data_IF_413689005980
#
_entry.id   IF_413689005980
#
_cell.length_a   1.000
_cell.length_b   1.000
_cell.length_c   1.000
_cell.angle_alpha   90.00
_cell.angle_beta   90.00
_cell.angle_gamma   90.00
#
_symmetry.space_group_name_H-M   'P 1'
#
loop_
_entity.id
_entity.type
_entity.pdbx_description
1 polymer ?
#
# COMPACT_ATOMS: atom_id res chain seq x y z
N UNK A 1 -18.71 14.86 -4.45
CA UNK A 1 -16.82 15.64 -4.16
C UNK A 1 -16.41 14.74 -4.90
N UNK A 2 -15.71 14.83 -5.98
CA UNK A 2 -14.72 14.06 -6.67
C UNK A 2 -13.15 14.17 -6.15
N UNK A 3 -12.46 13.72 -5.36
CA UNK A 3 -11.09 13.99 -5.12
C UNK A 3 -10.21 14.02 -6.46
N UNK A 4 -10.62 14.60 -7.73
CA UNK A 4 -9.44 15.00 -9.26
C UNK A 4 -7.72 14.74 -8.57
N UNK A 5 -7.20 13.79 -8.17
CA UNK A 5 -5.84 14.24 -8.04
C UNK A 5 -4.99 13.68 -9.61
N UNK A 6 -4.61 14.96 -10.46
CA UNK A 6 -4.87 15.08 -11.31
C UNK A 6 -3.33 14.75 -11.91
N UNK A 7 -2.49 13.69 -11.37
CA UNK A 7 -1.63 12.77 -11.64
C UNK A 7 -1.32 12.02 -13.03
N UNK A 8 -2.21 11.65 -13.66
CA UNK A 8 -2.05 10.25 -14.23
C UNK A 8 -2.39 10.26 -16.02
N UNK A 9 -2.10 11.28 -16.43
CA UNK A 9 -2.40 11.36 -18.03
C UNK A 9 -1.90 10.78 -18.75
N UNK A 10 -0.19 10.53 -18.50
CA UNK A 10 1.14 9.90 -18.81
C UNK A 10 1.53 9.54 -18.05
N UNK A 11 1.69 8.95 -16.59
CA UNK A 11 2.89 8.70 -16.51
C UNK A 11 2.41 7.65 -15.15
N UNK A 12 1.29 6.57 -15.32
CA UNK A 12 1.56 5.40 -14.85
C UNK A 12 2.15 4.22 -15.17
N UNK A 13 2.45 4.29 -16.41
CA UNK A 13 2.97 3.33 -17.50
C UNK A 13 4.23 3.08 -17.58
N UNK A 14 5.20 4.30 -16.42
CA UNK A 14 6.40 4.07 -16.45
C UNK A 14 6.34 3.52 -15.02
N UNK A 15 5.32 3.42 -13.92
CA UNK A 15 5.98 3.28 -12.98
C UNK A 15 6.48 1.66 -13.07
N UNK A 16 7.68 1.44 -12.13
CA UNK A 16 8.21 0.23 -12.38
C UNK A 16 7.12 -0.86 -11.59
N UNK A 17 6.30 -1.82 -11.98
CA UNK A 17 5.38 -2.86 -11.52
C UNK A 17 6.45 -4.17 -11.48
N UNK A 18 6.61 -4.78 -10.59
CA UNK A 18 6.91 -6.36 -10.79
C UNK A 18 5.77 -6.88 -11.09
N UNK A 19 6.52 -7.35 -11.91
CA UNK A 19 5.66 -8.72 -12.22
C UNK A 19 6.16 -10.67 -11.38
N UNK A 20 4.98 -10.61 -10.67
CA UNK A 20 5.05 -11.72 -9.95
C UNK A 20 3.85 -12.70 -10.49
N UNK A 21 4.10 -13.76 -10.17
CA UNK A 21 3.44 -14.86 -11.06
C UNK A 21 1.85 -14.57 -10.16
N UNK A 22 0.50 -15.23 -10.52
CA UNK A 22 -0.70 -15.08 -10.13
C UNK A 22 -0.62 -15.67 -8.72
N UNK A 23 -0.19 -17.01 -8.27
CA UNK A 23 -0.38 -17.42 -6.40
C UNK A 23 0.33 -16.18 -5.78
N UNK A 24 1.51 -15.56 -6.29
CA UNK A 24 2.22 -14.90 -5.66
C UNK A 24 1.40 -13.33 -5.02
N UNK A 25 0.37 -13.30 -6.22
CA UNK A 25 0.00 -11.85 -6.11
C UNK A 25 -2.03 -12.05 -5.39
N UNK A 26 -1.93 -13.29 -4.75
CA UNK A 26 -3.16 -13.78 -4.20
C UNK A 26 -3.15 -13.37 -2.88
N UNK A 27 -1.83 -13.56 -2.45
CA UNK A 27 -1.59 -12.87 -0.66
C UNK A 27 -2.70 -11.31 -1.20
N UNK A 28 -2.05 -9.91 -1.36
CA UNK A 28 -2.64 -9.16 -1.98
C UNK A 28 -4.12 -9.15 -2.20
N UNK A 29 -4.43 -9.70 -2.93
CA UNK A 29 -5.88 -9.62 -3.66
C UNK A 29 -6.79 -10.25 -1.72
N UNK A 30 -6.22 -11.20 -1.07
CA UNK A 30 -6.94 -11.36 -0.05
C UNK A 30 -7.21 -10.52 1.07
N UNK A 31 -6.25 -10.15 0.90
CA UNK A 31 -5.99 -8.62 1.91
C UNK A 31 -6.48 -7.52 1.63
N UNK A 32 -6.51 -6.82 0.13
CA UNK A 32 -7.85 -5.96 -0.81
C UNK A 32 -9.17 -6.32 -0.43
N UNK A 33 -8.98 -7.36 -0.75
CA UNK A 33 -10.57 -7.95 -0.43
C UNK A 33 -11.17 -8.00 1.07
N UNK A 34 -10.88 -8.11 2.08
CA UNK A 34 -10.76 -8.01 3.53
C UNK A 34 -11.41 -6.68 3.70
N UNK A 35 -9.94 -5.96 3.41
CA UNK A 35 -10.13 -4.71 3.70
C UNK A 35 -11.30 -3.84 3.61
N UNK A 36 -11.63 -3.95 2.07
CA UNK A 36 -12.89 -3.20 1.32
C UNK A 36 -13.64 -3.80 2.11
N UNK A 37 -14.53 -4.79 2.59
CA UNK A 37 -15.25 -5.73 3.20
C UNK A 37 -15.59 -4.93 4.80
N UNK A 38 -14.31 -4.74 5.40
CA UNK A 38 -14.22 -3.98 7.07
C UNK A 38 -14.28 -2.34 6.51
N UNK A 39 -13.46 -1.58 5.67
CA UNK A 39 -14.28 -1.07 5.44
C UNK A 39 -15.27 -0.18 5.18
N UNK A 40 -16.54 -1.04 4.49
CA UNK A 40 -17.78 -0.86 3.88
C UNK A 40 -18.50 -1.35 5.47
N UNK A 41 -17.97 -1.86 6.50
CA UNK A 41 -18.56 -1.95 7.87
C UNK A 41 -18.54 -1.06 8.80
N UNK A 42 -17.42 0.01 8.72
CA UNK A 42 -16.37 1.31 9.21
C UNK A 42 -15.75 0.61 10.19
N UNK A 43 -15.29 -0.65 9.78
CA UNK A 43 -14.15 -1.36 10.90
C UNK A 43 -12.52 -0.79 10.76
N UNK A 44 -11.78 -0.68 11.64
CA UNK A 44 -10.27 -0.80 11.04
C UNK A 44 -9.69 -1.45 10.40
N UNK A 45 -8.49 -1.27 9.76
CA UNK A 45 -8.04 -1.93 8.50
C UNK A 45 -6.87 -1.62 8.75
N UNK A 46 -5.86 -1.09 9.92
CA UNK A 46 -4.71 -0.27 9.80
C UNK A 46 -3.75 -1.57 9.98
N UNK A 47 -4.43 -2.79 10.57
CA UNK A 47 -3.64 -3.92 10.28
C UNK A 47 -3.24 -4.76 9.10
N UNK A 48 -4.02 -4.82 8.48
CA UNK A 48 -4.08 -5.23 7.07
C UNK A 48 -3.19 -4.09 6.46
N UNK A 49 -3.21 -3.30 6.54
CA UNK A 49 -3.01 -2.30 5.21
C UNK A 49 -1.67 -2.14 5.91
N UNK A 50 -0.62 -2.76 7.24
CA UNK A 50 0.45 -2.70 7.26
C UNK A 50 0.58 -4.05 6.88
N UNK A 51 0.21 -5.05 6.81
CA UNK A 51 0.29 -6.25 6.15
C UNK A 51 1.00 -6.37 5.12
N UNK A 52 -0.15 -5.14 4.00
CA UNK A 52 0.43 -4.76 2.34
C UNK A 52 1.61 -4.10 2.93
N UNK A 53 1.60 -2.82 2.96
CA UNK A 53 2.99 -2.49 2.89
C UNK A 53 4.64 -3.63 3.54
N UNK A 54 4.24 -4.05 4.20
CA UNK A 54 5.55 -5.45 5.02
C UNK A 54 5.51 -6.14 3.37
N UNK A 55 4.89 -6.74 3.12
CA UNK A 55 4.36 -7.64 1.37
C UNK A 55 5.19 -6.75 0.62
N UNK A 56 4.65 -5.36 0.11
CA UNK A 56 4.96 -4.64 -0.92
C UNK A 56 6.79 -4.41 -0.33
N UNK A 57 7.30 -3.95 0.71
CA UNK A 57 8.50 -3.99 0.89
C UNK A 57 9.26 -5.24 0.50
N UNK A 58 9.09 -6.48 0.54
CA UNK A 58 9.84 -7.66 -0.02
C UNK A 58 9.72 -7.46 -0.82
N UNK A 59 8.43 -7.06 -1.94
CA UNK A 59 8.61 -6.97 -3.45
C UNK A 59 9.91 -6.83 -4.32
N UNK A 60 10.17 -5.07 -3.39
CA UNK A 60 11.15 -4.23 -4.20
C UNK A 60 12.55 -4.87 -3.17
N UNK A 61 12.46 -5.64 -2.34
CA UNK A 61 13.50 -6.36 -1.76
C UNK A 61 14.28 -4.90 -0.62
N UNK A 62 13.35 -3.75 -0.43
CA UNK A 62 13.72 -2.90 0.56
C UNK A 62 14.22 -3.41 1.49
N UNK A 63 15.71 -2.71 2.24
CA UNK A 63 16.82 -2.32 3.32
C UNK A 63 15.74 -2.18 4.48
N UNK A 64 15.65 -2.08 5.68
CA UNK A 64 15.33 -1.69 7.15
C UNK A 64 15.62 0.04 6.78
N UNK A 65 16.68 0.57 6.26
CA UNK A 65 17.02 1.68 6.28
C UNK A 65 15.93 2.10 4.93
N UNK A 66 15.98 2.00 4.09
CA UNK A 66 15.07 1.90 2.77
C UNK A 66 13.36 2.16 3.34
N UNK A 67 13.14 1.49 3.90
CA UNK A 67 11.72 1.07 4.23
C UNK A 67 11.22 2.64 5.71
N UNK A 68 12.22 2.97 6.64
CA UNK A 68 12.55 3.83 7.27
C UNK A 68 12.46 5.21 6.85
N UNK A 69 13.42 5.43 5.38
CA UNK A 69 12.75 6.66 4.56
C UNK A 69 11.71 6.75 3.90
N UNK A 70 10.39 5.58 3.50
CA UNK A 70 9.73 5.45 2.93
C UNK A 70 8.56 5.65 4.01
N UNK A 71 8.36 5.28 5.33
CA UNK A 71 7.76 5.70 6.65
C UNK A 71 8.00 7.02 6.80
N UNK A 72 9.24 7.61 7.21
CA UNK A 72 8.84 9.06 7.63
C UNK A 72 8.62 9.62 6.43
N UNK A 73 8.35 9.41 5.00
CA UNK A 73 7.77 10.10 4.04
C UNK A 73 6.36 10.27 4.03
N UNK A 74 5.88 8.81 4.17
CA UNK A 74 4.14 8.68 4.15
C UNK A 74 3.51 8.54 5.35
N UNK A 75 4.42 7.99 6.15
CA UNK A 75 3.11 8.34 7.34
C UNK A 75 3.29 9.90 7.89
N UNK A 76 2.59 10.80 8.17
CA UNK A 76 2.52 12.13 8.50
C UNK A 76 2.54 11.42 9.99
N UNK A 77 3.71 12.02 10.84
CA UNK A 77 4.01 11.81 12.47
C UNK A 77 2.73 11.89 13.10
N UNK A 78 2.48 10.90 13.78
CA UNK A 78 1.21 10.55 14.55
C UNK A 78 1.41 11.23 15.36
N UNK A 79 0.05 12.16 15.62
CA UNK A 79 0.45 13.56 16.19
C UNK A 79 0.66 13.56 17.95
N UNK A 80 2.01 13.28 18.49
CA UNK A 80 1.66 12.93 19.61
C UNK A 80 0.56 13.89 20.71
N UNK A 81 -0.05 12.75 21.38
CA UNK A 81 -1.09 13.59 22.21
C UNK A 81 -2.40 12.84 22.42
#
# INVERSE_FOLDING_TARGET
MVVSLSIFSNGVEKLPIPQISKPEQQPFIDLVDKILAAKKAGQDTRAWEQQIDTLVYALYDLTPEEIAIVESQAKPAAANG
#
